data_IF_827616510865
#
_entry.id   IF_827616510865
#
_cell.length_a   1.000
_cell.length_b   1.000
_cell.length_c   1.000
_cell.angle_alpha   90.00
_cell.angle_beta   90.00
_cell.angle_gamma   90.00
#
_symmetry.space_group_name_H-M   'P 1'
#
loop_
_entity.id
_entity.type
_entity.pdbx_description
1 polymer ?
#
# COMPACT_ATOMS: atom_id res chain seq x y z
N UNK A 1 36.74 47.36 -1.99
CA UNK A 1 35.73 46.72 -3.06
C UNK A 1 34.62 46.36 -2.69
N UNK A 2 33.59 47.00 -2.59
CA UNK A 2 32.26 45.79 -2.02
C UNK A 2 31.57 46.01 -3.08
N UNK A 3 31.67 44.18 -3.39
CA UNK A 3 30.81 43.33 -4.31
C UNK A 3 29.39 43.84 -3.77
N UNK A 4 28.30 44.68 -4.63
CA UNK A 4 26.83 45.04 -4.25
C UNK A 4 27.08 43.73 -5.39
N UNK A 5 26.40 42.67 -5.06
CA UNK A 5 25.62 41.97 -6.15
C UNK A 5 24.17 42.28 -6.84
N UNK A 6 24.62 42.42 -7.95
CA UNK A 6 23.36 42.86 -8.88
C UNK A 6 21.74 42.30 -8.57
N UNK A 7 20.86 43.30 -8.43
CA UNK A 7 19.88 43.32 -8.02
C UNK A 7 18.82 42.39 -8.78
N UNK A 8 19.37 42.07 -10.11
CA UNK A 8 19.17 40.69 -11.43
C UNK A 8 19.43 39.40 -10.68
N UNK A 9 20.67 39.68 -10.01
CA UNK A 9 21.05 38.19 -9.37
C UNK A 9 20.49 37.59 -8.48
N UNK A 10 20.17 38.93 -7.40
CA UNK A 10 19.47 39.05 -6.08
C UNK A 10 17.46 38.29 -6.62
N UNK A 11 17.21 38.73 -7.47
CA UNK A 11 15.93 38.47 -8.44
C UNK A 11 15.74 36.93 -8.70
N UNK A 12 16.95 36.89 -9.47
CA UNK A 12 16.96 35.61 -9.89
C UNK A 12 17.36 34.69 -9.26
N UNK A 13 17.55 34.67 -7.93
CA UNK A 13 18.49 33.87 -6.92
C UNK A 13 16.83 33.52 -6.14
N UNK A 14 16.24 34.48 -5.94
CA UNK A 14 15.01 34.74 -5.22
C UNK A 14 13.45 33.97 -6.24
N UNK A 15 13.66 34.25 -7.38
CA UNK A 15 12.51 33.53 -8.19
C UNK A 15 13.12 31.77 -8.38
N UNK A 16 14.26 31.68 -8.63
CA UNK A 16 15.22 29.87 -8.32
C UNK A 16 14.93 29.45 -7.40
N UNK A 17 14.86 30.27 -5.84
CA UNK A 17 14.71 29.71 -4.67
C UNK A 17 12.98 29.37 -4.62
N UNK A 18 12.24 30.17 -4.81
CA UNK A 18 10.96 30.08 -4.88
C UNK A 18 10.36 28.85 -5.82
N UNK A 19 11.04 28.54 -6.95
CA UNK A 19 10.67 27.71 -7.89
C UNK A 19 11.25 25.98 -7.25
N UNK A 20 12.54 26.36 -6.66
CA UNK A 20 13.11 25.48 -5.82
C UNK A 20 12.60 24.82 -4.33
N UNK A 21 12.01 26.16 -3.92
CA UNK A 21 11.01 25.64 -2.85
C UNK A 21 9.73 24.73 -3.32
N UNK A 22 9.36 24.62 -4.30
CA UNK A 22 7.94 23.93 -4.64
C UNK A 22 8.61 22.36 -4.44
N UNK A 23 9.72 22.12 -4.94
CA UNK A 23 10.20 20.41 -4.97
C UNK A 23 10.34 19.19 -3.85
N UNK A 24 10.17 20.07 -3.28
CA UNK A 24 10.52 18.68 -1.34
C UNK A 24 9.33 19.37 -0.64
N UNK A 25 8.34 19.74 -1.42
CA UNK A 25 7.40 20.37 0.19
C UNK A 25 5.79 19.23 -0.08
N UNK A 26 5.61 18.62 1.06
CA UNK A 26 4.44 17.64 1.40
C UNK A 26 3.40 17.98 0.79
N UNK A 27 2.43 17.25 -0.26
CA UNK A 27 1.21 17.80 -0.54
C UNK A 27 0.31 18.27 0.35
N UNK A 28 -0.12 19.25 -0.09
CA UNK A 28 -0.99 20.47 0.49
C UNK A 28 -2.08 19.55 0.73
N UNK A 29 -2.84 20.06 1.45
CA UNK A 29 -4.46 18.92 2.11
C UNK A 29 -5.17 19.59 1.23
N UNK A 30 -6.32 18.07 0.98
CA UNK A 30 -7.12 18.17 0.04
C UNK A 30 -7.97 19.90 -0.12
N UNK A 31 -8.12 20.17 0.90
CA UNK A 31 -9.07 21.83 1.15
C UNK A 31 -8.21 23.40 -0.07
N UNK A 32 -7.18 22.72 -0.43
CA UNK A 32 -6.80 23.57 -1.17
C UNK A 32 -6.76 23.07 -3.03
N UNK A 33 -7.49 21.72 -2.79
CA UNK A 33 -7.65 21.13 -3.83
C UNK A 33 -9.05 20.80 -4.75
N UNK A 34 -9.32 19.85 -6.14
CA UNK A 34 -10.17 19.59 -6.61
C UNK A 34 -10.45 18.14 -6.49
N UNK A 35 -9.85 17.78 -5.93
CA UNK A 35 -9.53 15.63 -5.78
C UNK A 35 -9.45 15.55 -4.56
N UNK A 36 -9.37 14.31 -4.05
CA UNK A 36 -8.41 13.50 -3.25
C UNK A 36 -8.29 12.22 -4.27
N UNK A 37 -6.75 11.98 -4.04
CA UNK A 37 -6.00 11.11 -4.34
C UNK A 37 -5.78 9.44 -3.38
N UNK A 38 -6.33 8.64 -4.06
CA UNK A 38 -5.95 7.46 -3.21
C UNK A 38 -5.34 6.33 -4.24
N UNK A 39 -4.10 5.62 -3.57
CA UNK A 39 -3.73 4.58 -4.57
C UNK A 39 -4.06 3.32 -3.17
N UNK A 40 -4.62 2.37 -3.28
CA UNK A 40 -4.88 1.14 -3.42
C UNK A 40 -4.50 -0.30 -3.67
N UNK A 41 -3.79 -0.97 -2.93
CA UNK A 41 -2.07 -2.24 -3.16
C UNK A 41 -2.90 -3.23 -2.52
N UNK A 42 -3.72 -4.14 -3.48
CA UNK A 42 -4.51 -5.87 -2.74
C UNK A 42 -3.24 -6.41 -2.01
N UNK A 43 -3.77 -7.33 -1.28
CA UNK A 43 -2.32 -8.37 -0.53
C UNK A 43 -2.43 -9.91 -1.64
N UNK A 44 -1.56 -10.79 -1.57
CA UNK A 44 -1.06 -11.69 -2.30
C UNK A 44 0.53 -12.41 -1.99
N UNK A 45 0.94 -11.89 -0.91
CA UNK A 45 2.41 -12.39 -0.86
C UNK A 45 3.77 -12.00 -1.60
N UNK A 46 4.47 -12.79 -2.08
CA UNK A 46 5.23 -12.72 -3.20
C UNK A 46 5.11 -11.84 -4.30
N UNK A 47 3.63 -12.22 -4.89
CA UNK A 47 3.12 -11.40 -6.43
C UNK A 47 2.81 -10.37 -6.02
N UNK A 48 2.96 -9.45 -4.38
CA UNK A 48 3.69 -7.93 -4.47
C UNK A 48 4.60 -7.42 -5.34
N UNK A 49 5.37 -8.37 -6.40
CA UNK A 49 6.32 -8.00 -7.40
C UNK A 49 5.53 -7.16 -8.16
N UNK A 50 4.43 -8.05 -9.18
CA UNK A 50 3.61 -7.41 -10.01
C UNK A 50 2.58 -5.88 -9.48
N UNK A 51 2.19 -5.04 -8.52
CA UNK A 51 1.89 -3.97 -8.55
C UNK A 51 3.16 -3.27 -8.33
N UNK A 52 4.13 -3.28 -7.65
CA UNK A 52 5.39 -3.03 -7.40
C UNK A 52 5.60 -2.06 -8.63
N UNK A 53 5.83 -2.91 -9.60
CA UNK A 53 6.23 -3.15 -10.90
C UNK A 53 6.27 -2.46 -12.00
N UNK A 54 4.37 -2.12 -11.67
CA UNK A 54 3.54 -0.84 -12.08
C UNK A 54 3.35 0.52 -11.46
N UNK A 55 3.78 0.09 -10.04
CA UNK A 55 4.26 1.62 -9.66
C UNK A 55 5.31 2.31 -10.10
N UNK A 56 6.53 1.67 -10.44
CA UNK A 56 7.90 2.04 -10.88
C UNK A 56 7.70 2.48 -11.82
N UNK A 57 6.57 2.52 -12.79
CA UNK A 57 6.17 2.91 -14.00
C UNK A 57 5.55 4.41 -13.81
N UNK A 58 4.74 4.02 -12.77
CA UNK A 58 3.86 5.83 -12.31
C UNK A 58 4.96 6.39 -11.98
N UNK A 59 5.67 6.23 -10.76
CA UNK A 59 6.83 6.87 -10.17
C UNK A 59 8.07 7.49 -10.95
N UNK A 60 8.36 6.45 -11.89
CA UNK A 60 9.20 7.36 -13.39
C UNK A 60 8.35 8.37 -13.87
N UNK A 61 6.87 7.88 -14.31
CA UNK A 61 6.01 9.18 -15.33
C UNK A 61 6.03 10.35 -14.17
N UNK A 62 5.79 10.18 -13.03
CA UNK A 62 5.82 11.63 -12.13
C UNK A 62 7.18 12.31 -12.08
N UNK A 63 8.25 11.33 -11.61
CA UNK A 63 10.14 12.43 -11.53
C UNK A 63 9.80 12.84 -12.65
N UNK A 64 9.65 12.35 -14.17
CA UNK A 64 10.03 13.03 -15.55
C UNK A 64 9.50 14.52 -15.42
N UNK A 65 8.14 15.08 -14.39
CA UNK A 65 7.15 16.29 -14.23
C UNK A 65 8.17 16.70 -12.96
N UNK A 66 8.28 16.44 -12.11
CA UNK A 66 8.74 17.06 -10.89
C UNK A 66 9.80 15.63 -9.89
N UNK A 67 11.23 15.69 -10.27
CA UNK A 67 12.77 14.75 -9.94
C UNK A 67 12.73 14.63 -8.33
N UNK A 68 12.29 15.32 -7.81
CA UNK A 68 12.24 15.60 -6.42
C UNK A 68 11.30 15.13 -5.37
N UNK A 69 10.45 14.47 -6.17
CA UNK A 69 8.80 13.82 -5.54
C UNK A 69 8.75 12.12 -5.48
N UNK A 70 8.26 11.72 -4.69
CA UNK A 70 7.74 10.31 -4.29
C UNK A 70 6.22 10.30 -4.46
N UNK A 71 5.98 8.95 -4.68
CA UNK A 71 4.48 8.86 -4.50
C UNK A 71 3.28 9.19 -3.36
N UNK A 72 4.42 9.49 -2.29
CA UNK A 72 3.45 9.88 -1.00
C UNK A 72 2.89 11.61 -1.19
N UNK A 73 4.11 12.58 -2.01
CA UNK A 73 3.80 13.78 -2.54
C UNK A 73 2.70 14.13 -3.19
N UNK A 74 1.94 12.97 -3.92
CA UNK A 74 1.04 13.30 -4.98
C UNK A 74 -0.50 12.41 -4.32
N UNK A 75 -0.38 11.12 -3.38
CA UNK A 75 -1.36 10.58 -3.19
C UNK A 75 -1.86 10.60 -1.53
N UNK A 76 -3.12 11.48 -1.18
CA UNK A 76 -3.82 11.68 0.21
C UNK A 76 -4.00 10.73 0.88
N UNK A 77 -4.24 9.35 0.24
CA UNK A 77 -3.59 7.68 0.89
C UNK A 77 -3.43 6.94 0.26
N UNK A 78 -2.45 6.19 0.92
CA UNK A 78 -2.02 5.10 0.48
C UNK A 78 -2.29 3.92 1.43
N UNK A 79 -3.30 3.12 0.87
CA UNK A 79 -3.82 1.96 1.39
C UNK A 79 -3.10 0.55 1.04
N UNK A 80 -2.89 -0.54 1.86
CA UNK A 80 -2.60 -1.71 1.18
C UNK A 80 -3.10 -3.06 2.56
N UNK A 81 -3.58 -4.03 2.00
CA UNK A 81 -3.49 -5.12 2.80
C UNK A 81 -2.65 -6.22 2.53
N UNK A 82 -2.08 -6.84 3.31
CA UNK A 82 -1.15 -8.20 3.60
C UNK A 82 0.30 -7.61 3.02
N UNK A 83 1.33 -7.84 1.96
CA UNK A 83 2.21 -7.94 1.18
C UNK A 83 1.89 -6.06 0.59
N UNK A 84 0.46 -5.74 -0.04
CA UNK A 84 0.02 -4.18 0.07
C UNK A 84 0.26 -3.45 0.99
N UNK A 85 0.26 -3.76 1.82
CA UNK A 85 0.42 -2.70 3.86
C UNK A 85 1.63 -2.76 3.81
N UNK A 86 2.48 -4.01 3.98
CA UNK A 86 4.15 -3.66 3.77
C UNK A 86 4.52 -2.95 2.94
N UNK A 87 4.14 -2.95 1.81
CA UNK A 87 4.68 -1.88 0.30
C UNK A 87 3.75 -0.34 0.69
N UNK A 88 2.63 -0.42 1.30
CA UNK A 88 2.32 0.85 2.09
C UNK A 88 2.74 1.36 2.90
N UNK A 89 3.55 0.75 3.76
CA UNK A 89 4.45 1.26 4.73
C UNK A 89 5.58 2.03 4.31
N UNK A 90 6.41 0.98 3.60
CA UNK A 90 7.41 1.42 2.74
C UNK A 90 7.62 2.27 1.70
N UNK A 91 6.34 3.01 1.16
CA UNK A 91 6.39 4.10 0.66
C UNK A 91 5.77 5.02 1.18
N UNK A 92 5.59 5.04 2.40
CA UNK A 92 4.80 6.33 3.33
C UNK A 92 5.34 6.36 4.52
N UNK A 93 6.30 5.53 5.09
CA UNK A 93 7.14 5.83 6.07
C UNK A 93 8.17 6.60 6.26
N UNK A 94 8.96 7.57 6.51
CA UNK A 94 9.48 8.65 6.73
C UNK A 94 11.34 7.98 6.71
N UNK A 95 11.89 8.39 5.74
CA UNK A 95 13.71 7.95 5.83
C UNK A 95 14.55 8.59 6.92
N UNK A 96 15.32 8.19 7.23
CA UNK A 96 15.62 8.56 8.85
C UNK A 96 16.92 10.27 8.21
N UNK A 97 17.35 9.63 6.68
CA UNK A 97 17.98 10.50 6.29
C UNK A 97 17.82 11.77 5.28
N UNK A 98 16.46 11.24 4.88
CA UNK A 98 16.06 12.39 4.76
C UNK A 98 13.89 12.29 4.64
N UNK A 99 13.57 12.75 5.80
CA UNK A 99 11.96 13.32 6.30
C UNK A 99 11.23 13.24 5.88
N UNK A 100 11.45 14.21 4.50
CA UNK A 100 10.53 14.21 3.76
C UNK A 100 10.08 12.93 2.61
N UNK A 101 10.87 12.15 2.13
CA UNK A 101 10.77 11.17 1.61
C UNK A 101 10.87 9.74 2.15
N UNK A 102 9.94 8.55 1.39
CA UNK A 102 9.51 7.89 1.63
C UNK A 102 10.94 6.72 1.85
N UNK A 103 10.67 5.67 2.65
CA UNK A 103 12.39 4.81 2.90
C UNK A 103 12.40 4.15 1.65
N UNK A 104 11.43 4.02 0.71
CA UNK A 104 11.54 3.28 -0.33
C UNK A 104 10.53 3.90 -1.66
N UNK A 105 11.37 3.64 -2.67
CA UNK A 105 10.67 3.69 -4.16
C UNK A 105 9.85 2.48 -4.61
N UNK A 106 9.27 2.76 -5.49
CA UNK A 106 8.68 1.52 -5.95
C UNK A 106 9.90 0.41 -6.61
N UNK A 107 10.83 1.03 -7.16
CA UNK A 107 11.61 -0.07 -7.88
C UNK A 107 12.66 -0.62 -6.58
N UNK A 108 12.72 0.23 -5.67
CA UNK A 108 13.05 -0.67 -4.88
C UNK A 108 12.59 -1.60 -3.60
N UNK A 109 11.16 -1.80 -4.05
CA UNK A 109 10.18 -2.90 -3.41
C UNK A 109 10.18 -3.58 -4.15
N UNK A 110 10.30 -3.64 -5.68
CA UNK A 110 11.03 -5.11 -6.22
C UNK A 110 12.26 -5.73 -6.11
N UNK A 111 13.03 -4.80 -5.48
CA UNK A 111 14.58 -5.12 -5.42
C UNK A 111 14.33 -5.89 -3.70
N UNK A 112 13.65 -5.08 -2.93
CA UNK A 112 13.75 -5.93 -1.40
C UNK A 112 12.62 -7.10 -1.56
N UNK A 113 11.78 -7.75 -2.27
CA UNK A 113 11.31 -8.84 -2.18
C UNK A 113 12.33 -9.98 -2.92
N UNK A 114 12.95 -9.73 -4.15
CA UNK A 114 13.70 -9.93 -4.57
C UNK A 114 15.01 -10.62 -3.85
N UNK A 115 15.52 -9.86 -2.89
CA UNK A 115 16.24 -9.79 -1.64
C UNK A 115 15.75 -10.67 -1.07
N UNK A 116 14.74 -10.63 -0.17
CA UNK A 116 14.27 -11.04 1.39
C UNK A 116 13.13 -12.12 1.28
N UNK A 117 12.60 -11.97 -0.02
CA UNK A 117 11.25 -12.75 -0.34
C UNK A 117 11.68 -14.60 0.05
N UNK A 118 12.73 -14.77 -0.57
CA UNK A 118 13.86 -16.15 -0.22
C UNK A 118 13.61 -16.66 1.65
N UNK A 119 13.92 -15.46 2.50
CA UNK A 119 14.23 -15.51 3.71
C UNK A 119 13.04 -15.32 4.18
N UNK A 120 11.99 -14.20 4.03
CA UNK A 120 10.90 -14.33 4.14
C UNK A 120 9.95 -15.83 4.33
N UNK A 121 9.98 -16.38 2.70
CA UNK A 121 9.38 -17.33 2.98
C UNK A 121 10.73 -18.88 2.19
N UNK A 122 11.44 -18.98 4.17
CA UNK A 122 12.40 -19.68 4.31
C UNK A 122 11.09 -21.44 5.10
N UNK A 123 11.48 -22.18 4.94
CA UNK A 123 10.47 -23.10 5.51
C UNK A 123 11.42 -23.30 7.09
N UNK A 124 11.03 -23.68 8.16
CA UNK A 124 11.87 -23.73 9.81
C UNK A 124 12.20 -24.97 9.35
N UNK A 125 12.37 -25.78 8.48
CA UNK A 125 12.89 -27.11 8.51
C UNK A 125 14.23 -27.32 7.53
N UNK A 126 14.31 -26.39 6.36
CA UNK A 126 15.12 -26.24 5.45
C UNK A 126 16.56 -26.11 6.31
N UNK A 127 16.73 -25.60 7.27
CA UNK A 127 18.16 -25.48 8.44
C UNK A 127 18.42 -26.63 9.13
N UNK A 128 16.82 -27.26 9.09
CA UNK A 128 17.23 -28.31 10.47
C UNK A 128 17.96 -29.56 9.06
N UNK A 129 17.60 -29.49 7.83
CA UNK A 129 17.42 -30.89 6.97
C UNK A 129 19.19 -30.58 6.64
N UNK A 130 19.71 -29.29 7.35
CA UNK A 130 21.36 -29.08 7.15
C UNK A 130 21.87 -29.32 8.07
N UNK A 131 21.51 -29.49 8.99
CA UNK A 131 22.25 -29.35 10.71
C UNK A 131 22.05 -31.21 10.63
N UNK A 132 20.66 -31.77 10.06
CA UNK A 132 21.35 -33.38 10.47
C UNK A 132 21.74 -34.03 8.92
N UNK A 133 23.12 -33.56 8.82
CA UNK A 133 23.59 -34.53 8.01
C UNK A 133 23.53 -36.11 8.06
N UNK A 134 22.90 -36.42 6.34
CA UNK A 134 23.71 -38.24 6.25
C UNK A 134 23.26 -39.15 7.69
N UNK A 135 22.14 -39.05 7.78
CA UNK A 135 21.69 -40.37 8.64
C UNK A 135 21.07 -41.30 8.81
N UNK A 136 21.17 -42.23 8.03
CA UNK A 136 20.54 -43.75 7.25
C UNK A 136 19.13 -43.70 7.65
N UNK A 137 18.47 -43.29 6.48
CA UNK A 137 16.89 -44.05 6.50
C UNK A 137 16.99 -45.60 6.87
N UNK A 138 17.31 -46.01 7.25
CA UNK A 138 16.69 -47.20 7.67
C UNK A 138 15.20 -47.66 8.46
N UNK A 139 14.22 -48.26 7.60
CA UNK A 139 13.39 -48.79 7.93
C UNK A 139 12.14 -48.19 8.56
N UNK A 140 11.01 -47.27 8.01
CA UNK A 140 9.28 -46.87 8.01
C UNK A 140 9.03 -46.10 6.67
N UNK A 141 8.08 -46.52 6.13
CA UNK A 141 7.91 -45.70 5.05
C UNK A 141 7.77 -44.32 5.43
N UNK A 142 8.45 -43.59 5.02
CA UNK A 142 8.12 -42.21 4.86
C UNK A 142 6.66 -41.84 3.71
N UNK A 143 5.36 -42.34 4.25
CA UNK A 143 4.54 -41.51 3.61
C UNK A 143 4.28 -39.97 3.98
N UNK A 144 4.75 -39.31 3.32
CA UNK A 144 4.56 -37.86 3.07
C UNK A 144 2.27 -37.78 3.11
N UNK A 145 1.72 -38.19 3.98
CA UNK A 145 0.58 -37.40 4.35
C UNK A 145 0.84 -36.90 5.64
N UNK A 146 0.06 -35.52 5.26
CA UNK A 146 -0.35 -34.40 6.20
C UNK A 146 0.31 -34.71 7.44
N UNK A 147 1.06 -33.73 7.92
CA UNK A 147 2.15 -33.20 8.71
C UNK A 147 1.24 -32.18 9.13
N UNK A 148 -0.01 -32.52 9.90
CA UNK A 148 -0.62 -31.42 10.87
C UNK A 148 -0.27 -30.78 12.04
N UNK A 149 1.12 -31.74 12.62
CA UNK A 149 1.91 -31.05 13.68
C UNK A 149 2.80 -29.83 13.11
N UNK A 150 2.91 -29.28 12.05
CA UNK A 150 3.65 -28.18 11.43
C UNK A 150 3.03 -26.63 10.99
N UNK A 151 2.10 -26.61 11.97
CA UNK A 151 1.29 -24.82 11.37
C UNK A 151 2.26 -24.49 12.53
N UNK A 152 2.30 -22.80 12.11
CA UNK A 152 1.87 -22.17 10.23
C UNK A 152 3.12 -22.74 9.97
N UNK A 153 3.03 -22.84 8.55
CA UNK A 153 4.28 -22.54 7.35
C UNK A 153 5.13 -22.25 7.63
N UNK A 154 5.78 -20.98 8.23
CA UNK A 154 6.80 -19.96 8.24
C UNK A 154 6.91 -19.78 9.72
N UNK A 155 7.99 -19.39 10.26
CA UNK A 155 7.60 -18.51 11.68
C UNK A 155 7.42 -17.44 11.76
N UNK A 156 7.61 -16.62 10.77
CA UNK A 156 7.71 -15.04 10.80
C UNK A 156 9.14 -13.90 11.21
N UNK A 157 9.68 -15.23 11.91
CA UNK A 157 10.90 -14.58 12.75
C UNK A 157 11.61 -13.42 11.98
N UNK A 158 12.23 -13.78 10.39
CA UNK A 158 12.66 -13.09 9.41
C UNK A 158 11.89 -12.03 9.23
N UNK A 159 10.65 -11.90 9.10
CA UNK A 159 9.83 -10.91 8.45
C UNK A 159 9.62 -9.64 9.65
N UNK A 160 9.69 -10.21 11.02
CA UNK A 160 9.56 -9.70 12.02
C UNK A 160 10.49 -9.07 12.22
N UNK A 161 12.20 -9.39 12.14
CA UNK A 161 13.02 -8.55 12.15
C UNK A 161 13.31 -8.09 11.17
N UNK A 162 13.18 -8.05 10.24
CA UNK A 162 13.26 -7.21 8.51
C UNK A 162 12.25 -5.81 8.88
N UNK A 163 10.96 -6.15 9.09
CA UNK A 163 10.11 -5.07 9.69
C UNK A 163 10.53 -4.28 10.47
N UNK A 164 11.22 -4.33 11.66
CA UNK A 164 11.57 -4.08 12.74
C UNK A 164 13.03 -2.89 12.12
N UNK A 165 13.75 -3.76 11.57
CA UNK A 165 14.98 -2.87 11.36
C UNK A 165 14.89 -1.77 10.75
N UNK A 166 13.68 -2.08 9.47
CA UNK A 166 13.17 -0.77 8.71
C UNK A 166 12.50 0.22 9.30
N UNK A 167 11.38 -0.53 9.54
CA UNK A 167 10.50 1.30 10.45
C UNK A 167 11.18 1.08 11.57
N UNK A 168 11.83 0.78 12.53
CA UNK A 168 12.49 1.09 13.54
C UNK A 168 10.82 1.52 15.14
N UNK A 169 11.47 2.16 15.12
CA UNK A 169 10.34 3.17 16.21
C UNK A 169 8.72 4.28 15.64
N UNK A 170 8.63 3.76 14.19
CA UNK A 170 7.78 4.32 13.50
C UNK A 170 6.47 4.31 13.93
N UNK A 171 5.99 5.49 13.90
CA UNK A 171 4.36 5.24 14.72
C UNK A 171 3.80 5.51 13.49
N UNK A 172 2.29 5.32 13.00
CA UNK A 172 1.24 5.51 12.22
C UNK A 172 1.08 7.25 12.52
N UNK A 173 0.82 7.60 12.78
CA UNK A 173 0.93 9.26 12.57
C UNK A 173 2.17 10.16 12.22
N UNK A 174 3.06 8.89 11.87
CA UNK A 174 4.66 10.15 11.28
C UNK A 174 4.70 9.34 10.12
N UNK A 175 3.65 8.65 9.31
CA UNK A 175 3.53 8.77 8.01
C UNK A 175 3.77 10.01 7.15
N UNK A 176 3.98 9.97 5.63
CA UNK A 176 4.02 11.08 5.37
C UNK A 176 2.75 11.54 4.60
N UNK A 177 1.92 10.77 4.05
CA UNK A 177 0.66 10.66 3.89
C UNK A 177 -0.09 9.68 4.97
N UNK A 178 -1.65 9.83 4.34
CA UNK A 178 -2.22 8.75 5.22
C UNK A 178 -2.67 7.71 4.69
N UNK A 179 -2.13 6.40 5.77
CA UNK A 179 -2.54 5.22 5.55
C UNK A 179 -3.63 4.47 5.85
N UNK A 180 -4.48 3.46 4.99
CA UNK A 180 -5.36 2.43 5.07
C UNK A 180 -4.66 1.61 5.31
N UNK A 181 -4.33 0.81 6.31
CA UNK A 181 -4.33 -0.62 6.26
C UNK A 181 -4.99 -1.39 7.07
N UNK A 182 -6.10 -2.47 6.86
CA UNK A 182 -7.14 -3.27 7.41
C UNK A 182 -6.09 -4.28 8.06
N UNK A 183 -6.66 -5.14 8.83
CA UNK A 183 -6.23 -6.43 9.81
C UNK A 183 -7.82 -7.11 10.83
N UNK A 184 -7.37 -8.12 10.95
CA UNK A 184 -8.22 -8.80 11.86
C UNK A 184 -7.94 -9.06 13.05
N UNK A 185 -8.82 -8.74 13.93
CA UNK A 185 -8.23 -9.14 15.58
C UNK A 185 -9.42 -10.48 15.66
N UNK A 186 -8.55 -11.56 15.66
CA UNK A 186 -9.30 -12.58 16.35
C UNK A 186 -9.43 -13.09 17.59
N UNK A 187 -8.87 -12.39 18.66
CA UNK A 187 -9.88 -12.74 19.91
C UNK A 187 -11.33 -11.69 19.89
N UNK A 188 -11.31 -10.49 19.41
CA UNK A 188 -12.42 -9.97 19.84
C UNK A 188 -13.15 -9.87 17.97
N UNK A 189 -13.05 -10.60 16.88
CA UNK A 189 -13.67 -11.29 15.93
C UNK A 189 -14.24 -9.78 15.04
N UNK A 190 -13.14 -8.97 14.85
CA UNK A 190 -13.60 -7.51 13.88
C UNK A 190 -12.62 -7.19 13.54
N UNK A 191 -12.91 -6.28 12.42
CA UNK A 191 -11.84 -5.95 11.64
C UNK A 191 -11.17 -4.87 12.05
N UNK A 192 -10.14 -4.45 12.55
CA UNK A 192 -9.03 -3.11 12.80
C UNK A 192 -8.50 -2.96 11.74
N UNK A 193 -8.86 -1.29 11.41
CA UNK A 193 -7.95 -0.68 10.40
C UNK A 193 -7.41 0.41 11.17
N UNK A 194 -5.86 0.03 10.56
CA UNK A 194 -4.73 0.73 10.99
C UNK A 194 -5.14 2.43 10.01
N UNK A 195 -5.54 3.35 10.68
CA UNK A 195 -5.58 4.72 9.77
C UNK A 195 -5.68 6.00 10.56
N UNK A 196 -4.62 6.73 9.95
CA UNK A 196 -4.45 8.18 10.38
C UNK A 196 -5.64 9.18 10.38
N UNK A 197 -6.39 8.85 9.77
CA UNK A 197 -7.96 9.44 10.07
C UNK A 197 -8.43 9.57 11.19
N UNK A 198 -8.31 8.26 11.65
CA UNK A 198 -9.44 7.79 12.88
C UNK A 198 -8.47 8.21 14.19
N UNK A 199 -6.69 8.24 14.14
CA UNK A 199 -6.17 8.77 15.43
C UNK A 199 -6.83 10.29 15.96
N UNK A 200 -7.63 11.01 15.66
CA UNK A 200 -8.42 11.87 15.92
C UNK A 200 -9.44 11.49 17.12
N UNK A 201 -9.35 10.49 17.23
CA UNK A 201 -10.43 10.14 18.35
C UNK A 201 -10.32 8.82 19.18
N UNK A 202 -9.30 7.89 17.98
CA UNK A 202 -8.94 6.31 18.46
C UNK A 202 -7.36 6.31 18.81
N UNK A 203 -7.04 7.13 19.52
CA UNK A 203 -5.61 7.44 19.54
C UNK A 203 -4.76 6.09 19.67
N UNK A 204 -5.35 4.76 20.38
CA UNK A 204 -4.65 3.63 20.92
C UNK A 204 -4.45 2.58 19.63
N UNK A 205 -4.61 3.59 18.36
CA UNK A 205 -4.94 2.93 16.78
C UNK A 205 -3.41 3.37 16.19
N UNK A 206 -2.26 4.10 17.44
CA UNK A 206 -1.24 4.53 16.94
C UNK A 206 0.05 4.35 17.44
N UNK A 207 -0.20 2.76 16.61
CA UNK A 207 0.55 1.69 16.74
C UNK A 207 1.96 1.72 16.01
N UNK A 208 2.70 1.01 16.49
CA UNK A 208 4.50 0.81 15.80
C UNK A 208 3.72 0.34 14.34
N UNK A 209 4.36 0.96 13.32
CA UNK A 209 4.06 0.48 11.53
C UNK A 209 4.90 -0.48 11.77
N UNK A 210 5.94 -1.01 12.57
CA UNK A 210 6.25 -2.31 12.19
C UNK A 210 5.34 -3.66 12.93
N UNK A 211 4.13 -3.20 14.49
CA UNK A 211 2.94 -4.20 14.54
C UNK A 211 1.93 -3.92 13.18
N UNK A 212 1.57 -2.77 13.05
CA UNK A 212 1.06 -2.80 11.76
C UNK A 212 0.73 -3.42 10.88
N UNK A 213 2.25 -3.64 10.21
CA UNK A 213 2.69 -4.49 8.84
C UNK A 213 2.38 -6.13 9.25
N UNK A 214 2.82 -6.16 10.60
CA UNK A 214 2.93 -7.56 11.07
C UNK A 214 1.55 -8.32 10.87
N UNK A 215 0.78 -7.84 11.69
CA UNK A 215 -0.56 -7.27 11.96
C UNK A 215 -1.19 -7.76 10.15
N UNK A 216 -1.00 -6.77 9.56
CA UNK A 216 -1.75 -6.92 8.26
C UNK A 216 -1.15 -8.11 7.29
N UNK A 217 0.17 -9.14 7.74
CA UNK A 217 0.55 -9.52 6.94
C UNK A 217 0.81 -11.52 7.21
N UNK A 218 -0.10 -11.40 8.57
CA UNK A 218 -0.08 -12.23 9.43
C UNK A 218 -1.06 -13.39 8.57
N UNK A 219 -0.95 -13.84 7.83
CA UNK A 219 -2.14 -15.05 6.90
C UNK A 219 -2.00 -16.13 7.62
N UNK A 220 -3.43 -16.84 7.77
CA UNK A 220 -3.49 -17.50 8.42
C UNK A 220 -3.07 -18.77 7.45
N UNK A 221 -2.53 -20.16 8.35
CA UNK A 221 -1.70 -21.33 7.76
C UNK A 221 -0.42 -20.92 7.35
N UNK A 222 -0.01 -19.80 6.91
CA UNK A 222 1.03 -19.40 6.76
C UNK A 222 2.39 -18.72 7.58
N UNK A 223 1.51 -17.84 8.35
CA UNK A 223 2.34 -17.11 9.35
C UNK A 223 1.64 -17.21 10.93
N UNK A 224 2.30 -16.88 11.87
CA UNK A 224 1.55 -16.87 12.90
C UNK A 224 0.83 -15.44 13.44
N UNK A 225 -0.16 -15.65 13.93
CA UNK A 225 -0.73 -14.23 14.50
C UNK A 225 0.33 -13.54 15.51
N UNK A 226 -0.06 -12.14 15.24
CA UNK A 226 0.95 -11.10 15.46
C UNK A 226 0.20 -10.12 16.93
N UNK A 227 0.62 -10.45 18.01
CA UNK A 227 -0.12 -10.17 19.19
C UNK A 227 0.85 -8.90 19.68
N UNK A 228 0.29 -7.66 20.33
CA UNK A 228 1.28 -6.63 20.51
C UNK A 228 0.06 -5.83 21.89
N UNK A 229 0.92 -5.26 22.49
CA UNK A 229 0.14 -4.16 23.54
C UNK A 229 0.33 -2.05 22.93
N UNK A 230 -0.65 -1.88 22.54
CA UNK A 230 -0.50 0.01 22.29
C UNK A 230 -1.51 0.62 22.97
N UNK A 231 -0.58 1.77 23.81
CA UNK A 231 -1.55 2.40 25.05
C UNK A 231 -2.49 1.47 25.58
N UNK A 232 -2.30 0.46 26.61
CA UNK A 232 -2.85 -0.48 27.43
C UNK A 232 -4.01 -0.81 26.57
N UNK A 233 -4.18 -1.26 25.21
CA UNK A 233 -5.07 -2.14 24.57
C UNK A 233 -4.25 -2.96 23.92
N UNK A 234 -4.64 -4.53 24.00
CA UNK A 234 -4.00 -5.67 23.55
C UNK A 234 -5.01 -5.95 22.26
N UNK A 235 -4.03 -6.20 20.94
CA UNK A 235 -4.03 -6.99 19.41
C UNK A 235 -3.65 -7.95 19.29
N UNK A 236 -4.48 -8.81 19.26
CA UNK A 236 -4.67 -10.22 18.62
C UNK A 236 -4.94 -10.29 16.90
N UNK A 237 -3.74 -10.32 16.23
CA UNK A 237 -4.12 -9.69 14.85
C UNK A 237 -3.56 -11.23 13.80
N UNK A 238 -4.55 -10.82 12.86
CA UNK A 238 -4.11 -11.95 11.91
C UNK A 238 -4.18 -10.80 10.33
N UNK A 239 -4.21 -11.44 8.88
CA UNK A 239 -4.10 -11.11 7.81
C UNK A 239 -5.02 -10.35 7.52
N UNK A 240 -5.19 -8.97 6.83
CA UNK A 240 -6.02 -8.04 6.43
C UNK A 240 -7.06 -8.51 5.46
N UNK A 241 -6.69 -9.21 5.04
CA UNK A 241 -7.46 -10.44 3.95
C UNK A 241 -8.66 -11.20 4.70
N UNK A 242 -8.68 -11.16 5.68
CA UNK A 242 -9.68 -11.75 6.70
C UNK A 242 -10.77 -10.68 6.38
N UNK A 243 -10.38 -9.66 5.99
CA UNK A 243 -11.42 -8.44 5.94
C UNK A 243 -11.59 -7.76 4.90
N UNK A 244 -10.65 -7.03 4.31
CA UNK A 244 -10.38 -7.11 3.05
C UNK A 244 -9.45 -7.16 2.07
N UNK A 245 -9.09 -8.13 1.27
CA UNK A 245 -7.97 -8.34 0.63
C UNK A 245 -7.66 -7.00 -0.49
N UNK A 246 -8.74 -6.55 -0.81
CA UNK A 246 -8.72 -5.49 -1.99
C UNK A 246 -8.97 -4.20 -1.08
N UNK A 247 -8.28 -3.63 -0.40
CA UNK A 247 -8.58 -2.26 0.46
C UNK A 247 -9.34 -0.85 -0.24
N UNK A 248 -9.50 -0.88 -1.67
CA UNK A 248 -9.82 0.04 -2.48
C UNK A 248 -11.38 0.66 -1.98
N UNK A 249 -12.29 -0.11 -1.45
CA UNK A 249 -13.51 0.17 -1.09
C UNK A 249 -13.10 1.46 0.74
N UNK A 250 -12.27 0.31 1.47
CA UNK A 250 -11.99 1.03 2.41
C UNK A 250 -11.55 2.30 2.75
N UNK A 251 -10.15 2.39 1.90
CA UNK A 251 -10.02 3.79 1.73
C UNK A 251 -10.54 4.68 1.29
N UNK A 252 -11.58 4.65 0.18
CA UNK A 252 -12.41 5.18 -0.15
C UNK A 252 -13.93 5.67 1.31
N UNK A 253 -13.73 4.78 1.88
CA UNK A 253 -15.18 4.79 3.29
C UNK A 253 -14.23 5.88 4.20
N UNK A 254 -13.29 5.53 4.10
CA UNK A 254 -12.17 6.54 5.08
C UNK A 254 -11.96 7.89 5.02
N UNK A 255 -12.07 8.28 3.33
CA UNK A 255 -11.74 9.63 3.21
C UNK A 255 -13.32 9.94 3.39
N UNK A 256 -14.12 9.19 2.48
CA UNK A 256 -15.31 9.88 2.39
C UNK A 256 -16.16 10.57 3.96
N UNK A 257 -15.60 9.75 5.22
CA UNK A 257 -16.52 9.73 6.65
C UNK A 257 -15.59 11.11 7.16
N UNK A 258 -13.92 11.28 6.45
CA UNK A 258 -13.47 12.17 7.23
C UNK A 258 -13.24 13.63 6.23
N UNK A 259 -13.32 13.68 4.99
CA UNK A 259 -12.85 14.56 3.92
C UNK A 259 -14.19 15.50 3.10
N UNK A 260 -15.57 14.30 3.71
CA UNK A 260 -16.96 14.96 2.67
C UNK A 260 -16.81 14.70 1.14
N UNK A 261 -17.56 15.13 1.19
CA UNK A 261 -17.65 15.17 -1.02
C UNK A 261 -17.26 15.47 -1.74
N UNK A 262 -15.67 15.74 -1.72
CA UNK A 262 -14.81 16.00 -2.96
C UNK A 262 -14.78 14.37 -3.93
N UNK A 263 -14.68 15.10 -4.99
CA UNK A 263 -14.33 14.02 -6.11
C UNK A 263 -12.66 12.95 -5.89
N UNK A 264 -13.32 11.81 -6.11
CA UNK A 264 -11.91 10.71 -5.55
C UNK A 264 -11.04 10.80 -6.92
N UNK A 265 -10.23 10.76 -7.09
CA UNK A 265 -9.40 9.88 -8.09
C UNK A 265 -8.42 8.81 -7.62
N UNK A 266 -8.90 7.36 -7.91
CA UNK A 266 -8.84 5.97 -7.52
C UNK A 266 -8.03 5.43 -8.14
N UNK A 267 -6.47 4.78 -7.70
CA UNK A 267 -5.83 4.08 -8.50
C UNK A 267 -5.86 2.69 -7.28
N UNK A 268 -6.11 1.55 -8.26
CA UNK A 268 -6.69 0.17 -7.28
C UNK A 268 -5.47 -0.97 -7.96
N UNK A 269 -4.44 -1.62 -7.25
CA UNK A 269 -3.36 -2.44 -8.15
C UNK A 269 -3.47 -4.02 -7.56
N UNK A 270 -4.13 -4.87 -8.26
CA UNK A 270 -4.15 -5.98 -7.65
C UNK A 270 -3.02 -6.96 -7.93
N UNK A 271 -2.95 -8.12 -7.27
CA UNK A 271 -1.43 -9.21 -7.04
C UNK A 271 -1.47 -10.07 -8.15
N UNK A 272 -2.65 -10.42 -9.18
CA UNK A 272 -2.77 -10.86 -10.07
C UNK A 272 -4.11 -12.61 -10.01
N UNK A 273 -4.99 -12.91 -10.52
CA UNK A 273 -6.02 -13.65 -10.33
C UNK A 273 -5.64 -15.04 -11.45
N UNK A 274 -5.60 -16.05 -10.87
CA UNK A 274 -5.42 -16.92 -11.70
C UNK A 274 -6.81 -17.26 -11.93
N UNK A 275 -6.61 -17.74 -13.32
CA UNK A 275 -8.51 -18.25 -14.22
C UNK A 275 -8.32 -19.83 -13.19
N UNK A 276 -8.99 -20.17 -12.25
CA UNK A 276 -9.46 -21.73 -11.84
C UNK A 276 -10.11 -22.40 -11.84
N UNK A 277 -10.58 -23.27 -12.82
CA UNK A 277 -12.15 -24.29 -12.80
C UNK A 277 -12.31 -24.99 -11.49
N UNK A 278 -11.77 -24.50 -10.62
CA UNK A 278 -11.35 -25.78 -9.06
C UNK A 278 -12.64 -25.97 -8.42
N UNK A 279 -13.87 -25.15 -8.41
CA UNK A 279 -14.94 -25.25 -7.46
C UNK A 279 -15.95 -26.08 -8.13
N UNK A 280 -15.82 -26.65 -9.22
CA UNK A 280 -17.40 -27.52 -9.71
C UNK A 280 -17.36 -28.91 -9.03
N UNK A 281 -18.40 -29.04 -8.54
CA UNK A 281 -19.05 -30.39 -8.15
C UNK A 281 -18.48 -30.72 -6.29
N UNK A 282 -17.62 -29.48 -5.86
CA UNK A 282 -17.01 -29.51 -4.51
C UNK A 282 -18.38 -29.71 -3.87
N UNK A 283 -19.53 -28.82 -3.74
CA UNK A 283 -20.26 -29.00 -2.82
C UNK A 283 -21.23 -29.77 -3.26
N UNK A 284 -21.27 -30.92 -4.05
CA UNK A 284 -22.00 -32.02 -4.35
C UNK A 284 -21.56 -33.29 -3.74
N UNK A 285 -22.28 -33.35 -2.50
CA UNK A 285 -21.97 -34.44 -1.56
C UNK A 285 -21.18 -34.92 -0.69
N UNK A 286 -21.28 -33.58 -0.07
CA UNK A 286 -19.94 -33.93 1.58
C UNK A 286 -20.56 -33.54 2.55
N UNK A 287 -20.38 -34.58 3.71
CA UNK A 287 -20.95 -34.32 5.04
C UNK A 287 -19.65 -33.34 5.51
N UNK A 288 -20.08 -32.62 6.99
CA UNK A 288 -19.24 -31.81 7.70
C UNK A 288 -17.95 -31.59 7.36
N UNK A 289 -17.75 -32.89 7.87
CA UNK A 289 -16.23 -33.04 8.22
C UNK A 289 -14.96 -33.40 6.53
N UNK A 290 -15.74 -34.03 5.67
CA UNK A 290 -14.92 -33.55 4.63
C UNK A 290 -15.06 -32.42 3.94
N UNK A 291 -16.08 -31.59 4.21
CA UNK A 291 -16.05 -29.64 3.76
C UNK A 291 -15.14 -28.96 4.86
N UNK A 292 -14.61 -29.76 6.15
CA UNK A 292 -13.64 -28.79 6.83
C UNK A 292 -12.05 -28.98 6.46
N UNK A 293 -12.32 -30.13 6.06
CA UNK A 293 -10.73 -30.81 5.45
C UNK A 293 -10.18 -30.34 4.18
N UNK A 294 -11.80 -30.32 2.98
CA UNK A 294 -11.02 -30.05 1.88
C UNK A 294 -11.10 -28.36 1.22
N UNK A 295 -11.80 -27.51 2.16
CA UNK A 295 -12.52 -26.39 1.94
C UNK A 295 -10.54 -25.60 1.87
N UNK A 296 -9.92 -25.83 1.92
CA UNK A 296 -9.09 -24.36 1.92
C UNK A 296 -8.93 -23.68 0.59
N UNK A 297 -9.39 -24.44 -0.16
CA UNK A 297 -8.83 -23.91 -1.76
C UNK A 297 -10.53 -22.87 -1.84
N UNK A 298 -11.77 -23.14 -0.88
CA UNK A 298 -12.94 -22.30 -1.09
C UNK A 298 -12.33 -21.48 -0.13
N UNK A 299 -11.88 -21.36 1.14
CA UNK A 299 -11.86 -20.45 2.24
C UNK A 299 -10.58 -19.62 1.54
N UNK A 300 -9.85 -19.67 0.88
CA UNK A 300 -8.39 -19.16 0.47
C UNK A 300 -9.13 -18.34 -0.90
N UNK A 301 -10.23 -18.52 -1.70
CA UNK A 301 -11.04 -17.92 -2.74
C UNK A 301 -11.56 -17.21 -2.31
N UNK A 302 -12.47 -17.18 -1.17
CA UNK A 302 -13.07 -16.31 -1.00
C UNK A 302 -13.07 -14.92 0.35
N UNK A 303 -11.76 -15.70 0.97
CA UNK A 303 -10.56 -14.66 1.30
C UNK A 303 -10.09 -13.52 0.63
N UNK A 304 -9.32 -14.04 -0.99
CA UNK A 304 -8.53 -13.60 -1.38
C UNK A 304 -9.58 -12.68 -2.85
N UNK A 305 -11.07 -12.92 -2.80
CA UNK A 305 -12.27 -12.31 -4.07
C UNK A 305 -12.19 -11.02 -3.54
N UNK A 306 -11.88 -10.82 -5.00
CA UNK A 306 -12.10 -8.94 -5.19
C UNK A 306 -13.39 -8.26 -5.51
N UNK A 307 -14.09 -9.47 -6.30
CA UNK A 307 -15.45 -9.17 -6.59
C UNK A 307 -16.62 -8.06 -6.06
N UNK A 308 -16.65 -8.82 -4.68
CA UNK A 308 -17.63 -7.37 -4.29
C UNK A 308 -16.64 -6.16 -4.18
N UNK A 309 -14.98 -6.08 -3.93
CA UNK A 309 -14.92 -4.36 -3.60
C UNK A 309 -15.38 -3.78 -5.47
N UNK A 310 -15.24 -5.01 -6.45
CA UNK A 310 -14.96 -4.12 -7.84
C UNK A 310 -17.18 -3.62 -7.91
N UNK A 311 -17.97 -4.68 -7.51
CA UNK A 311 -19.35 -4.30 -7.55
C UNK A 311 -19.62 -2.89 -6.88
N UNK A 312 -19.05 -2.99 -5.57
CA UNK A 312 -19.45 -1.98 -4.39
C UNK A 312 -18.75 -0.11 -5.35
N UNK A 313 -17.30 -0.40 -5.90
CA UNK A 313 -16.48 0.89 -6.16
C UNK A 313 -17.47 1.02 -7.66
N UNK A 314 -17.87 0.14 -8.35
CA UNK A 314 -18.60 0.08 -9.87
C UNK A 314 -19.83 1.43 -9.33
N UNK A 315 -20.61 1.07 -8.20
CA UNK A 315 -21.77 1.81 -7.77
C UNK A 315 -21.19 2.92 -7.54
N UNK A 316 -20.83 3.10 -6.47
CA UNK A 316 -20.03 4.33 -6.31
C UNK A 316 -19.63 5.25 -7.48
N UNK A 317 -18.79 4.91 -8.31
CA UNK A 317 -17.87 5.98 -9.51
C UNK A 317 -18.90 5.56 -10.49
N UNK A 318 -20.24 5.00 -10.59
CA UNK A 318 -21.06 4.93 -11.44
C UNK A 318 -21.86 5.99 -11.42
N UNK A 319 -22.60 6.11 -9.63
CA UNK A 319 -23.56 6.77 -9.07
C UNK A 319 -23.33 8.02 -8.78
N UNK A 320 -22.32 8.22 -8.23
CA UNK A 320 -21.87 9.62 -7.80
C UNK A 320 -20.19 10.37 -7.94
N UNK A 321 -19.55 9.64 -8.62
CA UNK A 321 -18.42 10.38 -8.87
C UNK A 321 -17.99 9.99 -10.53
N UNK A 322 -17.14 10.70 -10.95
CA UNK A 322 -17.09 10.11 -12.86
C UNK A 322 -16.25 8.98 -12.54
N UNK A 323 -16.94 7.99 -13.59
CA UNK A 323 -16.15 6.15 -14.15
C UNK A 323 -14.92 6.29 -14.10
N UNK A 324 -14.29 7.60 -14.98
CA UNK A 324 -12.93 8.10 -15.64
C UNK A 324 -12.15 7.95 -14.53
N UNK A 325 -12.59 8.31 -13.04
CA UNK A 325 -11.50 8.44 -11.61
C UNK A 325 -10.90 7.29 -11.01
N UNK A 326 -11.74 5.98 -11.71
CA UNK A 326 -11.50 4.78 -10.70
C UNK A 326 -10.29 3.67 -12.04
N UNK A 327 -9.21 3.74 -11.37
CA UNK A 327 -8.69 2.85 -12.69
C UNK A 327 -7.95 1.66 -11.60
N UNK A 328 -8.55 0.33 -12.03
CA UNK A 328 -8.20 -1.07 -11.89
C UNK A 328 -7.05 -1.51 -12.81
N UNK A 329 -5.96 -1.87 -12.56
CA UNK A 329 -4.86 -2.45 -13.08
C UNK A 329 -4.59 -4.02 -11.78
N UNK A 330 -4.98 -5.04 -13.15
CA UNK A 330 -4.87 -6.22 -12.85
C UNK A 330 -4.24 -7.37 -13.79
N UNK A 331 -4.07 -8.94 -13.21
CA UNK A 331 -3.72 -9.49 -14.35
C UNK A 331 -4.97 -10.71 -14.09
N UNK A 332 -5.66 -10.54 -15.19
CA UNK A 332 -6.91 -11.76 -14.87
C UNK A 332 -6.57 -13.23 -15.79
N UNK A 333 -5.27 -13.36 -16.01
CA UNK A 333 -5.23 -14.81 -16.53
C UNK A 333 -3.82 -14.78 -16.24
N UNK A 334 -3.56 -14.78 -15.31
CA UNK A 334 -2.12 -15.65 -13.95
C UNK A 334 -1.59 -17.03 -14.89
N UNK A 335 -0.72 -17.11 -15.49
CA UNK A 335 -0.21 -18.32 -15.30
C UNK A 335 -0.35 -19.09 -13.90
N UNK A 336 -0.71 -20.33 -14.01
CA UNK A 336 -1.36 -21.36 -13.27
C UNK A 336 -0.08 -21.27 -12.15
N UNK A 337 0.91 -21.75 -12.64
CA UNK A 337 2.20 -22.01 -12.28
C UNK A 337 3.06 -20.36 -10.82
N UNK A 338 2.11 -19.58 -11.34
CA UNK A 338 2.55 -18.36 -10.44
C UNK A 338 1.34 -18.44 -9.19
N UNK A 339 0.95 -19.14 -9.44
CA UNK A 339 -1.14 -18.82 -7.91
C UNK A 339 -0.38 -18.91 -6.94
N UNK A 340 0.69 -19.64 -6.72
CA UNK A 340 1.28 -19.61 -4.97
C UNK A 340 2.02 -18.77 -4.63
N UNK A 341 1.35 -17.83 -3.54
CA UNK A 341 1.93 -16.67 -3.06
C UNK A 341 3.00 -16.76 -1.92
N UNK A 342 3.90 -17.60 -1.88
CA UNK A 342 5.17 -17.83 -1.24
C UNK A 342 6.09 -18.74 -1.64
N UNK A 343 6.14 -18.64 -3.52
CA UNK A 343 7.07 -19.02 -4.28
C UNK A 343 7.71 -18.13 -4.27
N UNK A 344 9.12 -17.60 -3.31
CA UNK A 344 9.89 -17.04 -3.72
C UNK A 344 11.35 -17.19 -4.40
N UNK A 345 10.92 -18.31 -5.06
CA UNK A 345 12.72 -18.49 -5.86
C UNK A 345 12.21 -17.94 -6.86
N UNK A 346 14.16 -17.62 -7.27
CA UNK A 346 14.18 -16.48 -8.02
C UNK A 346 13.74 -16.35 -9.72
N UNK A 347 13.31 -17.49 -10.21
CA UNK A 347 12.85 -18.00 -11.33
C UNK A 347 11.47 -17.33 -11.39
N UNK A 348 10.40 -17.45 -10.08
CA UNK A 348 9.18 -17.34 -10.49
C UNK A 348 9.11 -15.57 -10.07
N UNK A 349 10.13 -15.12 -9.38
CA UNK A 349 10.09 -13.59 -8.80
C UNK A 349 10.10 -13.00 -10.03
N UNK A 350 10.90 -13.48 -11.09
CA UNK A 350 11.73 -12.91 -12.29
C UNK A 350 10.05 -12.55 -13.47
N UNK A 351 9.70 -13.71 -13.11
CA UNK A 351 8.20 -14.20 -14.17
C UNK A 351 7.24 -13.37 -13.31
N UNK A 352 7.13 -12.89 -11.87
CA UNK A 352 5.81 -11.62 -11.39
C UNK A 352 6.97 -10.40 -12.07
N UNK A 353 7.28 -10.31 -12.04
CA UNK A 353 8.34 -8.55 -12.30
C UNK A 353 7.92 -8.52 -13.97
N UNK A 354 7.99 -9.75 -14.37
CA UNK A 354 7.82 -9.79 -16.12
C UNK A 354 6.00 -9.51 -16.38
N UNK A 355 5.28 -9.69 -15.57
CA UNK A 355 3.85 -9.99 -15.61
C UNK A 355 3.67 -8.46 -15.15
N UNK A 356 4.11 -8.01 -14.35
CA UNK A 356 4.01 -6.51 -14.32
C UNK A 356 4.87 -5.83 -15.34
N UNK A 357 5.30 -5.91 -15.65
CA UNK A 357 5.81 -5.39 -17.22
C UNK A 357 5.03 -5.36 -18.40
N UNK A 358 4.62 -6.60 -18.31
CA UNK A 358 3.53 -7.04 -19.66
C UNK A 358 2.14 -5.89 -19.10
N UNK A 359 1.80 -5.80 -18.16
CA UNK A 359 0.61 -5.31 -17.98
C UNK A 359 0.62 -3.75 -18.62
N UNK A 360 1.94 -3.45 -18.43
CA UNK A 360 1.82 -1.59 -18.97
C UNK A 360 1.44 -1.93 -20.20
N UNK A 361 1.47 -2.79 -21.27
CA UNK A 361 1.10 -2.95 -22.69
C UNK A 361 -0.48 -3.66 -22.98
N UNK A 362 -0.93 -4.31 -21.68
CA UNK A 362 -2.08 -4.83 -22.30
C UNK A 362 -3.39 -3.47 -21.81
N UNK A 363 -4.24 -3.76 -22.62
CA UNK A 363 -5.65 -2.80 -22.46
C UNK A 363 -6.35 -2.99 -20.90
N UNK A 364 -6.40 -1.43 -20.31
CA UNK A 364 -7.16 -1.55 -19.04
C UNK A 364 -8.80 -2.44 -19.12
N UNK A 365 -8.83 -3.20 -18.61
CA UNK A 365 -9.92 -4.22 -18.06
C UNK A 365 -11.08 -3.19 -17.24
N UNK A 366 -12.23 -3.52 -17.27
CA UNK A 366 -13.68 -3.14 -16.39
C UNK A 366 -13.99 -4.42 -15.68
N UNK A 367 -14.57 -4.70 -14.80
CA UNK A 367 -15.34 -5.48 -14.69
C UNK A 367 -16.70 -5.37 -14.71
N UNK A 368 -17.61 -6.15 -15.66
CA UNK A 368 -18.83 -6.26 -15.90
C UNK A 368 -19.49 -6.92 -14.66
N UNK A 369 -20.40 -5.94 -13.84
CA UNK A 369 -21.03 -6.37 -12.74
C UNK A 369 -21.98 -7.31 -12.48
N UNK A 370 -22.26 -7.89 -13.80
CA UNK A 370 -23.36 -8.60 -13.64
C UNK A 370 -23.19 -10.18 -14.03
N UNK A 371 -21.81 -10.29 -14.28
CA UNK A 371 -20.99 -11.65 -14.84
C UNK A 371 -19.72 -11.58 -14.61
N UNK A 372 -19.30 -10.68 -13.75
CA UNK A 372 -18.22 -10.50 -13.34
C UNK A 372 -16.45 -10.75 -14.30
N UNK A 373 -17.28 -10.83 -15.96
CA UNK A 373 -15.80 -10.97 -16.99
C UNK A 373 -15.51 -9.63 -16.99
N UNK A 374 -13.88 -9.40 -17.43
CA UNK A 374 -13.37 -8.02 -17.83
C UNK A 374 -13.56 -8.16 -18.87
N UNK A 375 -13.81 -6.47 -19.52
CA UNK A 375 -14.17 -6.05 -20.68
C UNK A 375 -13.22 -4.92 -21.00
N UNK A 376 -12.02 -5.37 -21.74
CA UNK A 376 -10.92 -4.85 -22.31
C UNK A 376 -11.53 -3.26 -22.55
N UNK A 377 -10.96 -2.23 -22.80
CA UNK A 377 -10.89 -0.73 -23.23
C UNK A 377 -9.98 -0.54 -24.14
N UNK A 378 -10.37 0.61 -24.94
CA UNK A 378 -9.75 1.61 -26.09
C UNK A 378 -8.53 2.33 -25.21
N UNK A 379 -7.45 1.59 -24.44
CA UNK A 379 -6.59 1.84 -23.64
C UNK A 379 -5.56 1.28 -23.16
N UNK A 380 -4.35 1.43 -22.83
CA UNK A 380 -3.44 0.44 -22.35
C UNK A 380 -3.52 1.00 -20.92
N UNK A 381 -2.84 0.07 -19.80
CA UNK A 381 -2.54 0.51 -18.81
C UNK A 381 -1.29 1.86 -18.48
N UNK A 382 -0.49 1.92 -19.44
CA UNK A 382 0.55 2.54 -19.73
C UNK A 382 -0.33 4.21 -19.95
N UNK A 383 -0.99 3.82 -21.15
CA UNK A 383 -1.55 5.31 -21.46
C UNK A 383 -2.58 5.64 -20.36
N UNK A 384 -3.31 4.80 -19.25
CA UNK A 384 -4.02 5.43 -18.45
C UNK A 384 -3.25 5.66 -17.30
N UNK A 385 -1.92 5.15 -16.89
CA UNK A 385 -1.20 5.41 -15.63
C UNK A 385 -0.63 6.79 -16.13
N UNK A 386 -0.28 7.30 -17.47
CA UNK A 386 0.44 8.52 -17.77
C UNK A 386 -0.88 9.63 -17.63
N UNK A 387 -2.44 9.25 -17.95
CA UNK A 387 -3.20 10.22 -17.83
C UNK A 387 -3.18 10.36 -16.41
N UNK A 388 -3.59 9.41 -15.58
CA UNK A 388 -3.70 9.57 -14.00
C UNK A 388 -2.04 10.63 -13.59
N UNK A 389 -0.80 10.02 -14.13
CA UNK A 389 0.51 10.96 -13.20
C UNK A 389 0.29 12.40 -13.84
N UNK A 390 -0.29 12.71 -14.87
CA UNK A 390 -1.42 14.29 -15.17
C UNK A 390 -1.77 14.91 -14.47
N UNK A 391 -3.10 13.69 -13.97
CA UNK A 391 -3.99 14.08 -13.18
C UNK A 391 -3.30 14.88 -11.69
N UNK A 392 -2.83 14.08 -11.28
CA UNK A 392 -1.91 13.86 -10.00
C UNK A 392 -1.30 14.81 -9.90
N UNK A 393 -0.58 15.54 -10.77
CA UNK A 393 0.31 16.23 -11.25
C UNK A 393 0.40 17.60 -11.12
N UNK A 394 -0.99 17.97 -11.84
CA UNK A 394 -1.81 19.41 -12.22
C UNK A 394 -2.50 19.47 -10.95
N UNK A 395 -3.12 18.56 -10.16
CA UNK A 395 -3.90 18.78 -8.72
C UNK A 395 -2.54 19.76 -7.78
N UNK A 396 -1.67 18.76 -7.99
CA UNK A 396 -0.35 18.78 -6.57
C UNK A 396 -0.20 20.60 -7.19
N UNK A 397 0.35 20.99 -8.34
CA UNK A 397 0.46 22.34 -8.62
C UNK A 397 -0.84 23.12 -8.58
N UNK A 398 -1.79 22.98 -8.60
CA UNK A 398 -2.95 23.90 -8.31
C UNK A 398 -3.27 23.76 -6.78
N UNK A 399 -3.16 22.56 -5.69
CA UNK A 399 -2.84 23.09 -4.17
C UNK A 399 -1.61 24.07 -3.99
N UNK A 400 -0.10 23.53 -4.33
CA UNK A 400 1.14 24.55 -4.03
C UNK A 400 0.83 25.86 -4.72
N UNK A 401 -0.37 26.34 -5.76
CA UNK A 401 -0.58 27.88 -5.82
C UNK A 401 -1.93 28.26 -4.79
N UNK A 402 -2.50 27.65 -4.92
CA UNK A 402 -3.44 28.33 -3.79
C UNK A 402 -3.06 28.07 -2.47
N UNK A 403 -2.48 27.21 -1.88
CA UNK A 403 -1.75 27.77 -0.75
C UNK A 403 -0.49 28.78 -0.58
N UNK A 404 -0.20 29.05 -1.42
CA UNK A 404 0.88 30.21 -1.74
C UNK A 404 0.44 31.44 -1.65
N UNK A 405 -0.73 31.54 -2.33
CA UNK A 405 -1.59 32.75 -2.47
C UNK A 405 -2.40 32.78 -1.03
N UNK A 406 -2.71 31.76 -0.94
CA UNK A 406 -3.25 31.95 0.68
C UNK A 406 -2.25 32.91 2.14
N UNK A 407 -1.08 32.34 1.72
CA UNK A 407 0.48 32.64 2.50
C UNK A 407 0.22 34.42 2.70
N UNK A 408 0.01 34.97 1.16
CA UNK A 408 0.85 36.26 0.72
C UNK A 408 -0.48 36.61 0.74
N UNK A 409 -1.71 36.52 0.84
CA UNK A 409 -2.94 37.34 1.67
C UNK A 409 -3.47 37.99 2.73
N UNK A 410 -2.57 36.90 3.58
CA UNK A 410 -2.31 37.43 5.41
C UNK A 410 -1.28 38.18 5.69
N UNK A 411 -1.62 39.47 5.64
CA UNK A 411 -0.18 40.75 6.08
C UNK A 411 0.26 40.60 7.05
N UNK A 412 1.15 40.97 7.46
CA UNK A 412 2.39 41.11 8.44
C UNK A 412 1.61 42.29 9.32
N UNK A 413 0.69 41.59 10.26
CA UNK A 413 0.32 42.52 11.79
C UNK A 413 0.23 41.21 12.49
N UNK A 414 1.56 42.15 12.95
CA UNK A 414 2.61 41.91 14.12
C UNK A 414 3.97 41.70 14.21
N UNK A 415 3.95 43.39 14.50
CA UNK A 415 5.29 43.63 15.19
C UNK A 415 5.71 44.81 14.59
N UNK A 416 4.87 46.00 15.18
CA UNK A 416 5.73 47.24 16.12
C UNK A 416 4.71 48.09 17.02
N UNK A 417 4.29 47.75 18.01
CA UNK A 417 3.75 48.55 19.24
C UNK A 417 5.75 48.81 19.87
N UNK A 418 5.61 50.18 19.10
CA UNK A 418 6.73 50.65 20.09
C UNK A 418 6.33 51.32 21.66
N UNK A 419 7.37 50.93 22.17
CA UNK A 419 7.86 51.51 23.21
C UNK A 419 8.26 53.03 23.13
N UNK A 420 6.95 53.61 23.32
CA UNK A 420 7.27 55.58 23.08
C UNK A 420 6.68 55.61 24.78
N UNK A 421 7.15 55.07 26.27
CA UNK A 421 7.04 56.21 27.14
C UNK A 421 8.37 56.46 27.38
N UNK A 422 9.19 57.04 27.16
CA UNK A 422 9.69 58.15 27.90
C UNK A 422 9.17 59.44 28.41
N UNK A 423 9.17 59.51 29.55
CA UNK A 423 9.66 60.67 30.76
C UNK A 423 9.16 62.14 30.09
N UNK A 424 8.21 62.47 30.70
CA UNK A 424 7.84 63.94 31.84
C UNK A 424 7.58 64.42 32.62
N UNK A 425 8.06 65.16 33.12
CA UNK A 425 8.08 65.58 34.87
C UNK A 425 6.26 66.78 34.65
N UNK A 426 6.03 66.44 36.36
CA UNK A 426 5.62 67.61 36.83
C UNK A 426 4.95 67.28 38.49
#
# INVERSE_FOLDING_TARGET
>A
MKHTMSPFLLFALMLFSQFMAGFNTPLPPPSYGDHVSILSIDGGGIRGIIPATVLDYLDKALKAKDPTTSLAHYFDVISGTSTGGLMTAMLAAPNSSNSNHPIFTPSEVVQFYKKYGPDIFEPRFALISLLKGFGSCDAKPCRAWYDLEKCPKYDGEFLRDITRKILKDTRLNQTLTNVVIPSFDERKLYPVIFSNFKLKTETYLNAKLSDVCLSTSAAPTYLPPHQFENDGVQFDMVDGAMAANNPALVAVSEVIQHTGNKEILLLSLGTGITANNKLGGIFDGVCQLQWLLNSYGVFSEALYSTDMTHYYLATVFSGFLPQDNYLRIEEYNLDPSMEDMDDASPKNMDKLEKVGKNLLSQSVSRININNFVPVPLDQTNAQALDRLADKLYAERLLRLKRKSMEKRRRPFIGTVEANSNGISAA
#
